data_IF_932751404818
#
_entry.id   IF_932751404818
#
_cell.length_a   1.000
_cell.length_b   1.000
_cell.length_c   1.000
_cell.angle_alpha   90.00
_cell.angle_beta   90.00
_cell.angle_gamma   90.00
#
_symmetry.space_group_name_H-M   'P 1'
#
loop_
_entity.id
_entity.type
_entity.pdbx_description
1 polymer ?
#
# COMPACT_ATOMS: atom_id res chain seq x y z
N UNK A 1 11.66 4.53 -3.28
CA UNK A 1 11.46 3.79 -2.28
C UNK A 1 11.92 2.71 -1.97
N UNK A 2 12.75 2.30 -0.37
CA UNK A 2 12.95 1.24 0.07
C UNK A 2 12.11 0.24 0.01
N UNK A 3 12.09 -0.66 -0.94
CA UNK A 3 11.14 -2.18 -0.74
C UNK A 3 11.35 -2.84 0.21
N UNK A 4 13.16 -3.18 0.32
CA UNK A 4 12.99 -4.45 1.54
C UNK A 4 12.92 -4.01 2.58
N UNK A 5 13.73 -3.11 3.19
CA UNK A 5 12.83 -2.59 4.55
C UNK A 5 11.53 -2.13 4.80
N UNK A 6 10.83 -1.85 4.10
CA UNK A 6 9.15 -1.67 4.11
C UNK A 6 8.86 -3.49 4.15
N UNK A 7 9.58 -3.76 3.71
CA UNK A 7 9.06 -5.59 3.37
C UNK A 7 8.73 -6.48 4.14
N UNK A 8 10.45 -6.19 5.16
CA UNK A 8 10.97 -6.30 6.47
C UNK A 8 10.09 -5.92 7.46
N UNK A 9 9.33 -4.74 7.49
CA UNK A 9 8.28 -4.13 8.53
C UNK A 9 6.73 -5.55 8.00
N UNK A 10 6.76 -5.19 6.88
CA UNK A 10 5.38 -6.06 6.67
C UNK A 10 5.52 -7.79 7.16
N UNK A 11 6.74 -8.53 7.07
CA UNK A 11 6.77 -9.72 7.18
C UNK A 11 7.11 -9.92 9.13
N UNK A 12 7.57 -8.57 9.49
CA UNK A 12 7.66 -8.88 11.28
C UNK A 12 6.39 -8.85 11.55
N UNK A 13 5.48 -8.03 11.61
CA UNK A 13 3.82 -7.82 11.58
C UNK A 13 3.11 -8.53 11.46
N UNK A 14 3.33 -9.81 9.84
CA UNK A 14 2.86 -11.09 9.84
C UNK A 14 3.08 -11.77 10.55
N UNK A 15 3.90 -12.07 10.85
CA UNK A 15 4.69 -13.11 11.93
C UNK A 15 4.07 -12.81 12.98
N UNK A 16 4.41 -12.09 13.88
CA UNK A 16 3.35 -11.54 14.88
C UNK A 16 2.37 -11.68 15.34
N UNK A 17 1.64 -11.14 14.37
CA UNK A 17 -0.12 -11.91 14.11
C UNK A 17 -0.25 -13.13 14.39
N UNK A 18 0.79 -13.54 13.37
CA UNK A 18 0.26 -15.34 13.67
C UNK A 18 0.59 -16.29 14.63
N UNK A 19 1.70 -15.52 14.83
CA UNK A 19 2.09 -16.17 16.38
C UNK A 19 1.41 -15.98 17.24
N UNK A 20 0.83 -14.91 17.97
CA UNK A 20 -0.08 -14.22 18.16
C UNK A 20 -1.31 -15.54 18.35
N UNK A 21 -1.85 -15.87 16.68
CA UNK A 21 -2.61 -16.77 16.87
C UNK A 21 -2.98 -17.97 16.89
N UNK A 22 -1.67 -18.36 17.10
CA UNK A 22 -1.04 -20.00 17.00
C UNK A 22 -1.20 -20.73 15.83
N UNK A 23 -0.81 -19.70 14.80
CA UNK A 23 -0.89 -20.33 13.28
C UNK A 23 -0.26 -21.32 13.41
N UNK A 24 -0.01 -22.18 12.66
CA UNK A 24 0.71 -23.56 11.66
C UNK A 24 1.26 -22.78 10.57
N UNK A 25 0.74 -22.28 9.57
CA UNK A 25 1.32 -21.40 8.55
C UNK A 25 0.34 -20.04 8.35
N UNK A 26 1.03 -19.34 7.49
CA UNK A 26 0.16 -18.01 6.83
C UNK A 26 0.28 -18.31 5.38
N UNK A 27 -1.01 -18.62 4.52
CA UNK A 27 -1.55 -18.38 3.66
C UNK A 27 -1.87 -17.68 2.63
N UNK A 28 -1.92 -16.96 2.95
CA UNK A 28 -1.84 -15.15 2.56
C UNK A 28 -1.85 -14.26 3.41
N UNK A 29 -1.40 -13.19 2.61
CA UNK A 29 -0.89 -12.01 2.95
C UNK A 29 -1.76 -10.67 2.13
N UNK A 30 -2.64 -10.00 2.52
CA UNK A 30 -3.28 -8.78 1.64
C UNK A 30 -2.72 -7.74 2.52
N UNK A 31 -2.22 -6.54 1.89
CA UNK A 31 -1.33 -5.37 1.44
C UNK A 31 -2.87 -4.14 0.96
N UNK A 32 -2.53 -3.36 1.79
CA UNK A 32 -2.90 -1.98 1.28
C UNK A 32 -1.84 -1.00 0.64
N UNK A 33 -1.98 -0.64 -0.48
CA UNK A 33 -1.15 0.51 -0.66
C UNK A 33 -1.42 1.68 -1.66
N UNK A 34 -1.20 2.92 -0.69
CA UNK A 34 -1.62 3.67 -1.65
C UNK A 34 -0.92 4.54 -2.77
N UNK A 35 -1.57 4.57 -4.22
CA UNK A 35 -1.12 5.02 -5.33
C UNK A 35 0.37 6.26 -5.42
N UNK A 36 -0.08 7.26 -4.07
CA UNK A 36 0.90 8.01 -3.73
C UNK A 36 2.58 7.06 -3.73
N UNK A 37 2.37 5.81 -2.98
CA UNK A 37 3.23 4.99 -2.78
C UNK A 37 3.93 4.69 -3.90
N UNK A 38 5.36 5.50 -4.19
CA UNK A 38 6.29 4.99 -5.61
C UNK A 38 6.69 3.47 -5.00
N UNK A 39 6.20 2.37 -5.47
CA UNK A 39 6.65 0.45 -5.16
C UNK A 39 6.59 -0.09 -5.87
N UNK A 40 7.72 -0.39 -6.60
CA UNK A 40 7.31 -1.36 -7.25
C UNK A 40 6.53 -2.97 -6.89
N UNK A 41 5.79 -3.39 -7.58
CA UNK A 41 4.84 -4.30 -6.81
C UNK A 41 6.07 -5.59 -6.82
N UNK A 42 6.69 -6.12 -8.74
CA UNK A 42 6.70 -7.15 -8.06
C UNK A 42 7.97 -7.37 -7.32
N UNK A 43 8.91 -6.09 -7.47
CA UNK A 43 10.05 -6.08 -6.22
C UNK A 43 9.76 -6.64 -4.85
N UNK A 44 8.31 -5.61 -4.24
CA UNK A 44 7.76 -5.93 -2.99
C UNK A 44 7.76 -7.31 -3.04
N UNK A 45 6.91 -8.07 -4.05
CA UNK A 45 6.73 -9.33 -3.93
C UNK A 45 7.66 -10.22 -3.64
N UNK A 46 8.87 -10.28 -4.48
CA UNK A 46 10.37 -11.03 -4.35
C UNK A 46 10.97 -10.75 -3.26
N UNK A 47 10.98 -9.63 -2.55
CA UNK A 47 11.63 -9.18 -1.45
C UNK A 47 10.53 -9.98 -0.17
N UNK A 48 9.42 -10.07 -0.02
CA UNK A 48 8.58 -10.52 0.98
C UNK A 48 9.13 -11.90 0.77
N UNK A 49 9.13 -12.84 -0.59
CA UNK A 49 9.45 -14.44 -0.47
C UNK A 49 10.64 -14.43 0.11
N UNK A 50 11.60 -13.71 -0.41
CA UNK A 50 12.79 -13.59 0.15
C UNK A 50 13.06 -13.60 1.67
N UNK A 51 12.46 -12.34 2.27
CA UNK A 51 12.89 -11.95 3.78
C UNK A 51 11.95 -13.66 4.39
N UNK A 52 11.08 -13.77 4.10
CA UNK A 52 10.38 -14.54 4.68
C UNK A 52 10.65 -16.32 4.86
N UNK A 53 11.11 -16.60 3.86
CA UNK A 53 12.13 -17.86 3.57
C UNK A 53 12.73 -18.49 5.16
N UNK A 54 12.32 -19.83 5.27
CA UNK A 54 12.43 -20.20 6.20
C UNK A 54 11.21 -20.11 7.98
N UNK A 55 10.23 -19.31 7.43
CA UNK A 55 9.68 -19.13 8.25
C UNK A 55 8.02 -19.53 7.99
N UNK A 56 6.87 -19.27 8.65
CA UNK A 56 5.49 -19.95 8.78
C UNK A 56 4.56 -19.22 7.56
N UNK A 57 5.63 -17.95 6.91
CA UNK A 57 4.93 -17.31 5.78
C UNK A 57 5.47 -17.51 4.55
N UNK A 58 6.38 -18.68 4.70
CA UNK A 58 6.91 -18.83 3.43
C UNK A 58 6.84 -19.00 2.15
N UNK A 59 5.49 -19.43 2.36
CA UNK A 59 4.82 -20.06 1.15
C UNK A 59 3.68 -19.42 0.57
N UNK A 60 2.98 -18.49 1.47
CA UNK A 60 2.11 -16.96 1.57
C UNK A 60 2.27 -16.05 0.16
N UNK A 61 0.80 -16.01 -0.24
CA UNK A 61 0.71 -15.55 -1.25
C UNK A 61 0.74 -14.35 -0.73
N UNK A 62 1.08 -12.83 -1.44
CA UNK A 62 1.27 -11.91 -1.38
C UNK A 62 0.89 -10.85 -2.13
N UNK A 63 -0.57 -10.44 -1.73
CA UNK A 63 -1.83 -9.52 -2.54
C UNK A 63 -1.44 -8.10 -2.15
N UNK A 64 -1.77 -7.46 -3.42
CA UNK A 64 -1.45 -6.04 -3.27
C UNK A 64 -2.71 -5.43 -3.82
N UNK A 65 -3.37 -4.70 -3.01
CA UNK A 65 -4.34 -3.41 -3.58
C UNK A 65 -3.66 -2.58 -3.28
N UNK A 66 -4.15 -1.80 -4.59
CA UNK A 66 -3.40 -0.39 -4.62
C UNK A 66 -4.91 0.68 -4.48
N UNK A 67 -4.67 1.60 -3.80
CA UNK A 67 -5.59 2.51 -3.27
C UNK A 67 -5.51 3.57 -4.09
N UNK A 68 -6.46 4.02 -4.82
CA UNK A 68 -6.27 5.37 -5.45
C UNK A 68 -6.44 6.81 -5.13
N UNK A 69 -5.09 7.44 -5.76
CA UNK A 69 -4.82 8.72 -4.98
C UNK A 69 -6.05 9.84 -5.08
N UNK A 70 -7.04 9.77 -4.15
CA UNK A 70 -8.10 10.91 -3.67
C UNK A 70 -7.80 12.21 -3.18
N UNK A 71 -7.61 13.46 -3.76
CA UNK A 71 -7.56 14.62 -3.27
C UNK A 71 -8.85 15.34 -3.12
N UNK A 72 -8.85 16.74 -2.33
CA UNK A 72 -10.18 17.41 -2.47
C UNK A 72 -9.80 18.55 -1.91
N UNK A 73 -10.34 19.87 -2.96
CA UNK A 73 -9.90 20.90 -2.64
C UNK A 73 -10.49 21.62 -1.31
N UNK A 74 -9.65 22.24 -0.65
CA UNK A 74 -9.93 22.79 0.27
C UNK A 74 -10.67 24.12 0.20
N UNK A 75 -11.01 24.60 -0.77
CA UNK A 75 -12.09 25.36 -1.35
C UNK A 75 -13.29 25.12 -1.18
N UNK A 76 -13.59 24.61 -2.41
CA UNK A 76 -15.36 24.25 -2.78
C UNK A 76 -15.55 22.54 -2.15
N UNK A 77 -14.15 21.59 -1.87
CA UNK A 77 -14.66 20.40 -1.38
C UNK A 77 -15.24 19.78 -2.68
N UNK A 78 -14.44 19.84 -3.59
CA UNK A 78 -14.70 19.05 -4.64
C UNK A 78 -13.31 18.02 -4.89
N UNK A 79 -13.94 16.46 -4.84
CA UNK A 79 -12.93 15.62 -4.74
C UNK A 79 -12.50 14.97 -6.49
N UNK A 80 -11.23 14.52 -6.38
CA UNK A 80 -10.70 14.36 -8.06
C UNK A 80 -9.54 13.14 -7.56
N UNK A 81 -9.48 11.99 -8.57
CA UNK A 81 -8.62 11.06 -8.78
C UNK A 81 -7.01 11.82 -9.37
N UNK A 82 -6.44 11.77 -8.71
CA UNK A 82 -4.88 12.45 -9.39
C UNK A 82 -4.30 11.17 -9.71
N UNK A 83 -4.09 10.97 -10.88
CA UNK A 83 -3.06 10.13 -11.84
C UNK A 83 -1.46 10.51 -11.69
N UNK A 84 -0.51 10.31 -11.13
CA UNK A 84 0.60 10.67 -10.80
C UNK A 84 1.43 10.20 -12.14
N UNK A 85 0.87 9.39 -12.99
CA UNK A 85 1.89 8.85 -14.38
C UNK A 85 1.46 9.18 -15.57
N UNK A 86 0.36 10.37 -15.31
CA UNK A 86 -0.25 11.21 -16.91
C UNK A 86 1.01 12.17 -17.38
N UNK A 87 1.76 12.59 -17.19
CA UNK A 87 2.78 13.40 -17.16
C UNK A 87 2.12 15.05 -17.35
N UNK A 88 1.09 15.08 -16.97
CA UNK A 88 0.59 16.33 -16.82
C UNK A 88 0.39 16.71 -15.16
N UNK A 89 0.89 16.20 -14.64
CA UNK A 89 0.73 16.27 -13.33
C UNK A 89 1.27 17.66 -12.24
N UNK A 90 2.07 18.67 -13.05
CA UNK A 90 2.77 19.12 -12.69
C UNK A 90 1.99 20.46 -11.89
N UNK A 91 0.74 20.83 -12.52
CA UNK A 91 -0.04 21.49 -11.79
C UNK A 91 -1.43 21.31 -11.43
N UNK A 92 -2.51 21.21 -10.45
CA UNK A 92 -2.94 20.86 -10.20
C UNK A 92 -4.14 21.99 -9.72
N UNK A 93 -4.97 22.29 -10.36
CA UNK A 93 -6.13 23.24 -10.27
C UNK A 93 -7.59 22.80 -9.88
N UNK A 94 -8.52 23.02 -9.15
CA UNK A 94 -9.64 22.47 -8.97
C UNK A 94 -10.50 23.03 -10.33
N UNK A 95 -10.88 22.32 -10.64
CA UNK A 95 -11.76 22.07 -12.05
C UNK A 95 -13.01 23.32 -11.81
N UNK A 96 -13.58 22.93 -10.77
CA UNK A 96 -14.51 24.05 -10.43
C UNK A 96 -14.58 25.58 -9.63
N UNK A 97 -13.46 25.52 -9.19
CA UNK A 97 -13.43 26.90 -8.32
C UNK A 97 -11.65 27.50 -8.68
N UNK A 98 -10.69 26.99 -9.26
CA UNK A 98 -9.75 27.13 -9.47
C UNK A 98 -8.58 27.41 -8.96
N UNK A 99 -8.98 27.29 -7.56
CA UNK A 99 -8.08 27.23 -6.93
C UNK A 99 -7.11 25.76 -6.51
N UNK A 100 -5.70 26.29 -6.09
CA UNK A 100 -5.09 25.00 -6.35
C UNK A 100 -4.43 24.51 -5.19
N UNK A 101 -5.20 24.56 -4.04
CA UNK A 101 -5.62 24.15 -2.64
C UNK A 101 -5.70 22.73 -2.27
N UNK A 102 -5.39 21.46 -1.95
CA UNK A 102 -5.84 19.98 -1.88
C UNK A 102 -5.04 19.85 -0.44
N UNK A 103 -6.15 18.45 -0.32
CA UNK A 103 -5.93 17.75 0.69
C UNK A 103 -5.89 15.73 0.07
N UNK A 104 -4.93 15.49 0.49
CA UNK A 104 -5.24 14.36 -0.07
C UNK A 104 -6.32 13.46 1.35
N UNK A 105 -7.38 12.85 0.69
CA UNK A 105 -8.56 12.11 1.20
C UNK A 105 -7.57 10.48 1.27
N UNK A 106 -7.11 9.87 0.68
CA UNK A 106 -6.70 8.49 0.30
C UNK A 106 -5.55 8.24 -0.58
N UNK A 107 -5.00 7.62 -1.12
CA UNK A 107 -3.92 7.00 -1.70
C UNK A 107 -2.44 6.85 -1.09
N UNK A 108 -2.37 7.02 0.47
CA UNK A 108 -1.35 7.58 1.21
C UNK A 108 -0.92 6.21 2.13
N UNK A 109 -2.06 5.34 1.84
CA UNK A 109 -1.71 4.20 2.78
C UNK A 109 -0.94 3.15 2.37
N UNK A 110 -0.82 2.27 3.91
CA UNK A 110 1.04 1.52 3.63
C UNK A 110 0.09 0.42 4.96
N UNK A 111 -0.42 -0.42 4.75
CA UNK A 111 -0.63 -1.63 6.12
C UNK A 111 -0.73 -2.91 5.16
N UNK A 112 -1.02 -3.62 6.82
CA UNK A 112 -1.59 -5.23 6.28
C UNK A 112 -2.89 -4.96 6.55
N UNK A 113 -3.47 -5.34 5.77
CA UNK A 113 -5.18 -5.30 5.80
C UNK A 113 -5.82 -6.48 6.88
N UNK A 114 -4.94 -8.23 6.20
CA UNK A 114 -5.82 -9.42 6.73
C UNK A 114 -4.62 -10.37 6.29
N UNK A 115 -4.63 -11.27 7.23
CA UNK A 115 -3.93 -12.40 6.62
C UNK A 115 -4.83 -13.18 6.81
N UNK A 116 -4.24 -14.45 5.83
CA UNK A 116 -5.14 -15.84 6.21
C UNK A 116 -4.06 -16.93 6.84
N UNK A 117 -4.38 -17.79 7.63
CA UNK A 117 -3.60 -18.76 8.87
C UNK A 117 -4.20 -19.94 8.82
N UNK A 118 -3.46 -21.50 8.91
CA UNK A 118 -4.07 -22.07 9.25
C UNK A 118 -3.56 -22.69 10.37
#
# INVERSE_FOLDING_TARGET
MHEMALTENVVDIVLRNATMAEAKEVTRVHLQIGELRDIVEKLMTDCFHYIAKGTIAENAALEIERIPLIIQCRNCGEKKHLKLHTGDGRTTTCEKCGMSNFHIIQGNEFLVDDIEII
#
